data_IF_179744713915
#
_entry.id   IF_179744713915
#
_cell.length_a   1.000
_cell.length_b   1.000
_cell.length_c   1.000
_cell.angle_alpha   90.00
_cell.angle_beta   90.00
_cell.angle_gamma   90.00
#
_symmetry.space_group_name_H-M   'P 1'
#
loop_
_entity.id
_entity.type
_entity.pdbx_description
1 polymer ?
#
# COMPACT_ATOMS: atom_id res chain seq x y z
N UNK A 1 8.38 -14.26 2.70
CA UNK A 1 7.46 -12.82 2.82
C UNK A 1 7.62 -12.42 1.24
N UNK A 2 6.56 -12.29 0.41
CA UNK A 2 6.70 -11.70 -1.09
C UNK A 2 6.44 -10.13 -0.55
N UNK A 3 7.58 -9.52 -0.81
CA UNK A 3 7.59 -7.88 -0.74
C UNK A 3 6.58 -7.20 -2.01
N UNK A 4 5.92 -6.20 -1.22
CA UNK A 4 4.82 -5.68 -2.75
C UNK A 4 5.49 -5.26 -3.54
N UNK A 5 5.04 -5.75 -4.84
CA UNK A 5 5.50 -5.73 -6.25
C UNK A 5 5.81 -4.67 -7.14
N UNK A 6 6.74 -3.49 -6.49
CA UNK A 6 6.81 -2.12 -6.70
C UNK A 6 7.48 -2.19 -8.00
N UNK A 7 8.08 -2.93 -8.41
CA UNK A 7 8.67 -2.75 -9.90
C UNK A 7 7.66 -3.02 -11.12
N UNK A 8 6.75 -3.84 -10.95
CA UNK A 8 5.48 -4.56 -11.44
C UNK A 8 4.60 -3.08 -11.67
N UNK A 9 4.38 -2.49 -10.30
CA UNK A 9 3.45 -1.16 -10.15
C UNK A 9 4.21 0.41 -10.68
N UNK A 10 5.51 0.38 -10.39
CA UNK A 10 6.20 1.22 -11.37
C UNK A 10 5.82 0.63 -13.00
N UNK A 11 6.19 -0.25 -13.52
CA UNK A 11 5.68 -0.47 -14.85
C UNK A 11 4.68 -0.06 -15.34
N UNK A 12 3.29 -0.88 -14.95
CA UNK A 12 2.05 -0.22 -14.89
C UNK A 12 2.19 1.22 -15.10
N UNK A 13 2.39 1.81 -13.99
CA UNK A 13 2.19 3.32 -14.25
C UNK A 13 2.98 4.36 -14.80
N UNK A 14 3.97 4.36 -15.15
CA UNK A 14 4.94 4.70 -15.88
C UNK A 14 5.21 4.47 -17.69
N UNK A 15 5.00 3.19 -17.70
CA UNK A 15 5.29 2.45 -19.02
C UNK A 15 3.61 2.30 -19.75
N UNK A 16 2.95 2.18 -18.54
CA UNK A 16 1.74 1.58 -19.60
C UNK A 16 1.01 2.34 -19.39
N UNK A 17 0.82 3.31 -18.54
CA UNK A 17 -0.37 4.70 -17.97
C UNK A 17 0.44 5.55 -19.03
N UNK A 18 1.54 5.72 -18.90
CA UNK A 18 2.27 6.82 -19.44
C UNK A 18 2.27 8.31 -18.68
N UNK A 19 2.24 7.88 -17.21
CA UNK A 19 2.15 9.05 -16.12
C UNK A 19 3.53 9.80 -16.14
N UNK A 20 3.57 11.05 -16.01
CA UNK A 20 4.64 11.72 -15.44
C UNK A 20 4.89 11.03 -13.86
N UNK A 21 6.16 10.78 -13.37
CA UNK A 21 6.68 10.60 -12.00
C UNK A 21 6.07 11.36 -11.00
N UNK A 22 5.54 12.32 -11.41
CA UNK A 22 5.48 13.81 -10.19
C UNK A 22 3.68 13.24 -10.60
N UNK A 23 3.02 12.91 -11.72
CA UNK A 23 1.41 12.47 -11.48
C UNK A 23 1.40 11.35 -10.77
N UNK A 24 2.43 10.25 -11.08
CA UNK A 24 2.48 8.83 -10.12
C UNK A 24 2.35 9.17 -8.80
N UNK A 25 3.30 9.87 -8.03
CA UNK A 25 3.53 9.82 -6.50
C UNK A 25 2.26 11.00 -5.94
N UNK A 26 2.13 11.87 -6.81
CA UNK A 26 0.66 12.43 -6.15
C UNK A 26 -0.72 11.80 -6.82
N UNK A 27 -0.90 10.43 -7.21
CA UNK A 27 -2.04 10.14 -7.35
C UNK A 27 -1.71 9.18 -5.55
N UNK A 28 -3.16 9.03 -5.28
CA UNK A 28 -3.50 8.29 -3.75
C UNK A 28 -3.30 6.62 -4.91
N UNK A 29 -3.26 5.88 -4.00
CA UNK A 29 -3.60 4.05 -4.38
C UNK A 29 -5.02 3.68 -5.39
N UNK A 30 -5.89 4.23 -4.59
CA UNK A 30 -7.04 3.91 -5.00
C UNK A 30 -7.31 4.44 -6.20
N UNK A 31 -7.18 5.34 -6.71
CA UNK A 31 -7.21 6.52 -8.07
C UNK A 31 -5.57 5.65 -9.04
N UNK A 32 -5.10 5.59 -8.76
CA UNK A 32 -4.20 4.48 -9.92
C UNK A 32 -4.47 2.96 -9.98
N UNK A 33 -5.60 2.25 -8.86
CA UNK A 33 -6.29 1.01 -9.09
C UNK A 33 -7.74 1.34 -10.09
N UNK A 34 -8.24 2.62 -9.72
CA UNK A 34 -9.53 3.08 -10.57
C UNK A 34 -8.46 3.02 -12.06
N UNK A 35 -7.56 4.00 -12.21
CA UNK A 35 -6.98 4.08 -13.80
C UNK A 35 -6.75 3.13 -14.20
N UNK A 36 -5.98 1.65 -13.25
CA UNK A 36 -5.47 0.45 -13.94
C UNK A 36 -6.84 -0.35 -14.31
N UNK A 37 -7.59 -0.33 -13.93
CA UNK A 37 -9.13 -0.99 -14.36
C UNK A 37 -9.76 -1.73 -13.16
N UNK A 38 -8.63 -2.15 -12.32
CA UNK A 38 -8.63 -2.82 -10.96
C UNK A 38 -9.78 -2.30 -9.99
N UNK A 39 -10.47 -1.22 -10.22
CA UNK A 39 -11.46 -0.65 -9.33
C UNK A 39 -12.87 -1.27 -9.08
N UNK A 40 -12.91 -1.95 -9.93
CA UNK A 40 -14.22 -2.91 -9.81
C UNK A 40 -14.43 -4.02 -8.59
N UNK A 41 -13.54 -4.49 -8.20
CA UNK A 41 -14.04 -5.38 -7.08
C UNK A 41 -12.70 -5.54 -5.90
N UNK A 42 -12.15 -4.71 -5.35
CA UNK A 42 -11.34 -4.61 -4.18
C UNK A 42 -12.28 -5.10 -2.95
N UNK A 43 -13.27 -5.86 -2.47
CA UNK A 43 -14.13 -5.91 -0.75
C UNK A 43 -13.71 -4.53 -0.11
N UNK A 44 -14.45 -3.65 0.50
CA UNK A 44 -14.36 -2.86 1.09
C UNK A 44 -13.75 -3.76 2.35
N UNK A 45 -12.82 -3.64 2.92
CA UNK A 45 -12.00 -3.78 4.26
C UNK A 45 -13.11 -3.91 5.23
N UNK A 46 -13.44 -5.62 5.28
CA UNK A 46 -14.58 -6.00 6.57
C UNK A 46 -13.99 -5.93 7.91
N UNK A 47 -14.61 -5.29 9.12
CA UNK A 47 -14.05 -5.89 10.56
C UNK A 47 -12.52 -7.30 10.66
N UNK A 48 -13.15 -8.23 9.94
CA UNK A 48 -12.32 -9.50 10.00
C UNK A 48 -11.08 -9.40 9.40
N UNK A 49 -11.36 -8.68 8.30
CA UNK A 49 -10.08 -8.43 7.47
C UNK A 49 -9.11 -7.65 8.22
N UNK A 50 -9.60 -6.35 8.77
CA UNK A 50 -9.14 -5.88 9.90
C UNK A 50 -8.46 -6.38 10.86
N UNK A 51 -9.20 -6.94 11.75
CA UNK A 51 -8.47 -7.61 12.98
C UNK A 51 -7.50 -8.78 12.40
N UNK A 52 -7.73 -9.66 11.04
CA UNK A 52 -6.38 -10.89 10.65
C UNK A 52 -5.34 -9.96 10.39
N UNK A 53 -5.38 -8.69 9.91
CA UNK A 53 -3.86 -7.63 9.59
C UNK A 53 -3.59 -7.70 11.07
N UNK A 54 -4.16 -7.18 12.21
CA UNK A 54 -3.85 -6.76 13.60
C UNK A 54 -3.22 -7.96 14.26
N UNK A 55 -3.88 -8.99 13.94
CA UNK A 55 -2.84 -9.89 14.51
C UNK A 55 -1.88 -10.69 13.37
N UNK A 56 -1.64 -10.59 12.15
CA UNK A 56 -0.48 -10.41 11.26
C UNK A 56 0.68 -9.48 12.12
N UNK A 57 -0.18 -8.31 12.08
CA UNK A 57 0.95 -7.39 12.25
C UNK A 57 0.84 -6.54 13.53
N UNK A 58 1.01 -7.13 14.52
CA UNK A 58 1.09 -6.91 15.83
C UNK A 58 2.48 -5.65 15.87
N UNK A 59 2.24 -4.54 16.25
CA UNK A 59 3.03 -3.12 16.91
C UNK A 59 4.27 -4.39 18.03
N UNK A 60 5.01 -4.33 17.82
CA UNK A 60 5.79 -3.98 18.71
C UNK A 60 5.76 -2.34 19.11
N UNK A 61 5.40 -2.71 20.71
CA UNK A 61 5.85 -1.65 21.48
C UNK A 61 7.53 -2.08 21.63
N UNK A 62 8.53 -1.28 20.76
CA UNK A 62 9.96 -0.93 21.46
C UNK A 62 9.94 -0.26 22.57
N UNK A 63 9.91 -0.78 23.38
CA UNK A 63 10.09 0.07 25.27
C UNK A 63 11.23 1.31 24.38
N UNK A 64 10.82 2.39 24.47
CA UNK A 64 11.28 3.72 24.76
C UNK A 64 11.86 3.63 26.08
N UNK A 65 13.14 2.47 26.20
CA UNK A 65 13.95 2.90 26.85
C UNK A 65 15.05 3.82 27.01
N UNK A 66 14.32 5.07 27.31
CA UNK A 66 15.08 6.69 27.15
C UNK A 66 15.68 6.68 28.24
N UNK A 67 16.99 5.99 27.94
CA UNK A 67 18.24 6.26 29.34
C UNK A 67 18.64 7.74 28.88
N UNK A 68 18.41 8.35 29.41
CA UNK A 68 19.83 9.69 29.50
C UNK A 68 20.27 9.21 30.75
N UNK A 69 21.79 8.92 30.69
CA UNK A 69 22.21 9.40 31.59
C UNK A 69 23.68 10.30 30.43
#
# INVERSE_FOLDING_TARGET
>A
MRGFDWPSLMAAGLRGLRLRPADFWALTPAELQMILGQGAGAPALTRKGLDALLATYPDKTEGHEDERD
#
